data_IF_335012942410
#
_entry.id   IF_335012942410
#
_cell.length_a   1.000
_cell.length_b   1.000
_cell.length_c   1.000
_cell.angle_alpha   90.00
_cell.angle_beta   90.00
_cell.angle_gamma   90.00
#
_symmetry.space_group_name_H-M   'P 1'
#
loop_
_entity.id
_entity.type
_entity.pdbx_description
1 polymer ?
#
# COMPACT_ATOMS: atom_id res chain seq x y z
N UNK A 1 -6.66 27.56 11.22
CA UNK A 1 -6.60 27.43 12.78
C UNK A 1 -7.63 26.24 12.76
N UNK A 2 -6.71 25.10 13.33
CA UNK A 2 -7.52 23.91 13.58
C UNK A 2 -8.94 23.99 15.26
N UNK A 3 -9.98 23.55 14.56
CA UNK A 3 -10.82 23.88 16.24
C UNK A 3 -10.65 22.99 16.98
N UNK A 4 -9.92 23.32 17.95
CA UNK A 4 -9.80 22.26 19.74
C UNK A 4 -11.48 21.47 19.57
N UNK A 5 -11.27 20.30 19.82
CA UNK A 5 -12.60 19.44 20.27
C UNK A 5 -12.40 17.99 19.14
N UNK A 6 -11.33 17.82 18.87
CA UNK A 6 -11.83 16.40 18.50
C UNK A 6 -10.90 15.82 19.33
N UNK A 7 -11.88 14.78 20.46
CA UNK A 7 -11.39 14.32 21.14
C UNK A 7 -11.48 12.60 20.38
N UNK A 8 -10.29 11.98 19.83
CA UNK A 8 -9.95 10.39 19.76
C UNK A 8 -9.11 11.03 18.59
N UNK A 9 -7.67 11.26 19.16
CA UNK A 9 -6.57 11.52 18.19
C UNK A 9 -6.19 9.99 17.98
N UNK A 10 -6.45 9.52 16.53
CA UNK A 10 -6.31 8.33 15.79
C UNK A 10 -5.51 8.63 15.06
N UNK A 11 -3.49 8.29 15.73
CA UNK A 11 -2.73 8.41 14.87
C UNK A 11 -3.40 7.83 13.25
N UNK A 12 -2.62 8.94 12.37
CA UNK A 12 -3.05 8.27 10.95
C UNK A 12 -1.43 8.59 10.22
N UNK A 13 -1.22 7.31 9.34
CA UNK A 13 0.10 7.17 8.73
C UNK A 13 -0.58 7.07 7.45
N UNK A 14 1.19 7.18 6.66
CA UNK A 14 0.87 7.64 5.04
C UNK A 14 0.57 8.05 4.04
N UNK A 15 -0.06 9.51 4.61
CA UNK A 15 -0.51 10.09 3.77
C UNK A 15 -0.46 10.65 2.51
N UNK A 16 -1.20 10.14 1.32
CA UNK A 16 -1.03 10.80 0.37
C UNK A 16 -2.42 11.57 -0.48
N UNK A 17 -2.23 12.47 -1.38
CA UNK A 17 -2.62 13.34 -2.03
C UNK A 17 -3.64 12.56 -3.36
N UNK A 18 -4.75 12.63 -2.96
CA UNK A 18 -5.67 11.74 -4.47
C UNK A 18 -5.64 12.75 -5.39
N UNK A 19 -5.60 11.97 -6.35
CA UNK A 19 -5.11 12.62 -7.66
C UNK A 19 -6.41 13.49 -8.18
N UNK A 20 -7.47 14.11 -7.67
CA UNK A 20 -8.29 14.93 -7.82
C UNK A 20 -7.85 16.51 -6.96
N UNK A 21 -6.81 16.55 -6.00
CA UNK A 21 -6.22 16.93 -5.60
C UNK A 21 -7.31 17.95 -4.41
N UNK A 22 -8.51 17.14 -3.94
CA UNK A 22 -9.68 17.42 -3.21
C UNK A 22 -9.96 16.55 -1.98
N UNK A 23 -8.49 15.46 -1.65
CA UNK A 23 -9.01 14.99 -0.57
C UNK A 23 -7.81 14.21 -0.20
N UNK A 24 -7.57 13.58 0.73
CA UNK A 24 -5.91 12.84 1.31
C UNK A 24 -6.63 11.54 1.64
N UNK A 25 -5.91 10.20 0.86
CA UNK A 25 -5.91 9.03 1.63
C UNK A 25 -4.59 9.04 2.64
N UNK A 26 -5.12 8.01 3.82
CA UNK A 26 -4.26 7.66 5.12
C UNK A 26 -5.05 6.62 5.61
N UNK A 27 -4.09 6.10 6.56
CA UNK A 27 -4.48 4.78 6.68
C UNK A 27 -4.01 4.74 8.71
N UNK A 28 -4.80 3.82 9.72
CA UNK A 28 -4.09 3.77 11.12
C UNK A 28 -4.16 2.39 11.46
N UNK A 29 -3.45 1.52 10.52
CA UNK A 29 -2.92 0.09 10.40
C UNK A 29 -4.79 -0.76 10.21
N UNK A 30 -5.89 -0.64 11.30
CA UNK A 30 -7.18 -0.93 10.73
C UNK A 30 -7.89 -0.73 9.48
N UNK A 31 -7.71 0.51 9.33
CA UNK A 31 -8.68 0.82 8.17
C UNK A 31 -7.61 2.33 6.83
N UNK A 32 -8.19 1.89 5.93
CA UNK A 32 -7.93 3.34 5.33
C UNK A 32 -8.78 4.23 5.13
N UNK A 33 -8.81 5.61 5.33
CA UNK A 33 -9.30 6.74 4.99
C UNK A 33 -9.11 7.54 3.62
N UNK A 34 -10.79 7.88 3.59
CA UNK A 34 -10.21 9.46 2.49
C UNK A 34 -10.98 10.47 3.45
N UNK A 35 -10.03 11.87 3.83
CA UNK A 35 -10.20 12.85 4.36
C UNK A 35 -10.35 13.48 3.30
N UNK A 36 -11.55 14.61 3.61
CA UNK A 36 -11.49 16.01 2.94
C UNK A 36 -10.31 16.93 3.68
N UNK A 37 -10.51 18.15 2.78
CA UNK A 37 -9.30 19.04 2.52
C UNK A 37 -9.81 20.03 4.43
N UNK A 38 -10.74 20.06 4.69
CA UNK A 38 -11.51 20.35 5.99
C UNK A 38 -11.16 19.02 7.48
N UNK A 39 -10.26 17.69 7.13
CA UNK A 39 -9.74 17.31 7.84
C UNK A 39 -11.20 15.72 7.98
N UNK A 40 -12.45 16.40 7.42
CA UNK A 40 -13.37 15.04 7.95
C UNK A 40 -13.17 13.72 6.91
N UNK A 41 -13.61 13.33 7.88
CA UNK A 41 -13.96 11.52 7.12
C UNK A 41 -14.63 11.12 6.35
N UNK A 42 -14.54 11.67 4.85
CA UNK A 42 -15.06 11.38 3.78
C UNK A 42 -16.11 9.83 3.66
N UNK A 43 -14.81 9.01 3.54
CA UNK A 43 -15.21 7.48 3.50
C UNK A 43 -14.17 6.47 4.37
N UNK A 44 -14.85 5.78 5.14
CA UNK A 44 -13.14 4.39 5.74
C UNK A 44 -13.87 3.09 5.27
N UNK A 45 -12.92 2.59 5.11
CA UNK A 45 -12.63 0.85 4.72
C UNK A 45 -11.76 0.18 5.36
N UNK A 46 -12.93 -0.74 6.42
CA UNK A 46 -11.62 -1.36 7.30
C UNK A 46 -10.77 -2.55 6.33
N UNK A 47 -9.49 -2.67 6.89
CA UNK A 47 -8.85 -3.74 6.44
C UNK A 47 -9.01 -5.03 5.95
N UNK A 48 -9.69 -5.49 7.47
CA UNK A 48 -10.10 -6.88 7.50
C UNK A 48 -11.17 -7.12 6.18
N UNK A 49 -12.25 -6.12 6.05
CA UNK A 49 -13.17 -6.40 4.95
C UNK A 49 -12.68 -6.20 3.55
N UNK A 50 -11.46 -5.77 3.40
CA UNK A 50 -10.58 -5.56 2.12
C UNK A 50 -10.17 -6.51 1.42
N UNK A 51 -9.15 -7.29 2.67
CA UNK A 51 -8.52 -8.33 2.76
C UNK A 51 -8.61 -8.66 4.17
N UNK A 52 -9.23 -10.35 4.43
CA UNK A 52 -9.63 -11.09 5.28
C UNK A 52 -8.32 -11.38 5.95
N UNK A 53 -8.41 -11.20 7.30
CA UNK A 53 -7.27 -11.20 8.33
C UNK A 53 -5.67 -10.69 7.86
N UNK A 54 -6.03 -9.89 7.02
CA UNK A 54 -5.08 -8.21 6.32
C UNK A 54 -5.22 -7.34 7.73
N UNK A 55 -3.77 -6.79 7.80
CA UNK A 55 -3.61 -5.67 7.86
C UNK A 55 -2.81 -4.50 7.81
N UNK A 56 -1.90 -3.44 8.25
CA UNK A 56 -1.49 -2.62 7.56
C UNK A 56 -0.45 -2.58 8.79
N UNK A 57 0.86 -2.46 8.83
CA UNK A 57 1.97 -1.49 9.57
C UNK A 57 1.47 0.00 9.66
N UNK A 58 2.61 0.18 10.89
CA UNK A 58 2.33 1.86 10.77
C UNK A 58 2.82 2.74 9.28
N UNK A 59 3.99 1.64 8.89
CA UNK A 59 5.09 2.44 7.71
C UNK A 59 4.56 1.42 6.85
N UNK A 60 3.30 0.48 6.75
CA UNK A 60 2.55 0.29 5.38
C UNK A 60 1.93 1.68 4.49
N UNK A 61 2.69 1.90 3.21
CA UNK A 61 2.87 2.58 2.40
C UNK A 61 1.32 2.26 1.31
N UNK A 62 0.78 3.57 1.31
CA UNK A 62 -0.19 3.71 0.71
C UNK A 62 0.13 4.50 -0.77
N UNK A 63 -0.90 4.36 -2.16
CA UNK A 63 -0.35 5.01 -3.67
C UNK A 63 -1.50 4.78 -4.11
N UNK A 64 -1.95 5.61 -4.70
CA UNK A 64 -3.15 6.45 -5.86
C UNK A 64 -2.95 6.20 -7.00
N UNK A 65 -2.89 5.18 -7.78
CA UNK A 65 -3.13 5.36 -9.23
C UNK A 65 -3.12 6.35 -9.87
N UNK A 66 -2.27 6.78 -11.57
CA UNK A 66 -2.54 8.40 -11.89
C UNK A 66 -3.95 8.59 -12.07
N UNK A 67 -4.90 7.21 -12.27
CA UNK A 67 -6.26 7.52 -12.88
C UNK A 67 -7.27 8.15 -11.38
N UNK A 68 -6.82 7.70 -10.02
CA UNK A 68 -7.33 8.10 -9.25
C UNK A 68 -8.32 6.55 -9.13
N UNK A 69 -8.07 6.01 -9.50
CA UNK A 69 -9.46 4.97 -9.45
C UNK A 69 -8.76 3.70 -8.36
N UNK A 70 -7.61 3.23 -8.22
CA UNK A 70 -7.35 2.47 -7.31
C UNK A 70 -6.12 2.79 -6.13
N UNK A 71 -6.22 2.43 -5.24
CA UNK A 71 -5.32 2.13 -4.22
C UNK A 71 -4.14 1.00 -4.12
N UNK A 72 -2.98 1.55 -4.12
CA UNK A 72 -1.93 -0.35 -3.83
C UNK A 72 -1.60 0.07 -2.32
N UNK A 73 -1.85 -0.90 -1.67
CA UNK A 73 -2.19 -1.43 -0.61
C UNK A 73 -0.78 -2.08 -0.03
N UNK A 74 0.06 -2.05 1.17
CA UNK A 74 0.95 -2.68 1.78
C UNK A 74 0.56 -3.43 2.69
N UNK A 75 -0.36 -4.75 2.34
CA UNK A 75 -0.82 -5.80 3.69
C UNK A 75 -0.15 -6.72 4.18
N UNK A 76 0.00 -6.67 5.47
CA UNK A 76 0.33 -8.10 6.38
C UNK A 76 -0.42 -8.82 6.10
N UNK A 77 0.07 -10.23 5.99
CA UNK A 77 -0.86 -10.92 5.88
C UNK A 77 -1.36 -12.23 7.28
N UNK A 78 -0.57 -11.96 8.30
CA UNK A 78 -0.47 -12.22 9.35
C UNK A 78 -0.77 -14.03 9.13
N UNK A 79 -0.02 -14.53 8.37
CA UNK A 79 0.33 -15.86 8.13
C UNK A 79 1.88 -15.59 7.83
N UNK A 80 2.57 -16.85 8.92
CA UNK A 80 3.88 -16.95 8.80
C UNK A 80 4.36 -17.04 7.54
N UNK A 81 5.64 -16.38 7.63
CA UNK A 81 6.23 -16.20 5.58
C UNK A 81 6.57 -17.48 5.35
N UNK A 82 7.02 -18.29 6.37
CA UNK A 82 7.74 -20.10 6.40
C UNK A 82 9.70 -19.75 6.16
N UNK A 83 9.65 -18.61 6.05
CA UNK A 83 11.19 -18.25 5.69
C UNK A 83 11.94 -18.32 7.16
N UNK A 84 13.04 -18.89 7.28
CA UNK A 84 14.04 -18.60 8.41
C UNK A 84 14.46 -17.61 8.46
N UNK A 85 14.75 -16.73 7.51
CA UNK A 85 15.23 -15.16 7.27
C UNK A 85 14.73 -14.29 7.40
N UNK A 86 13.18 -14.53 8.01
CA UNK A 86 12.08 -13.36 7.99
C UNK A 86 11.39 -13.54 8.97
N UNK A 87 11.44 -12.88 10.30
CA UNK A 87 10.38 -13.01 11.64
C UNK A 87 9.36 -11.60 11.53
N UNK A 88 8.07 -12.48 11.13
CA UNK A 88 7.02 -11.37 11.23
C UNK A 88 6.04 -11.76 9.70
N UNK A 89 4.77 -11.23 9.84
CA UNK A 89 4.07 -11.24 9.11
C UNK A 89 4.39 -11.23 7.30
N UNK A 90 3.91 -11.69 6.10
CA UNK A 90 4.07 -11.65 4.78
C UNK A 90 3.47 -10.58 4.40
N UNK A 91 4.21 -9.33 4.18
CA UNK A 91 3.89 -8.15 3.48
C UNK A 91 3.34 -8.35 1.95
N UNK A 92 2.17 -7.95 1.71
CA UNK A 92 2.22 -8.45 0.54
C UNK A 92 1.05 -6.92 0.11
N UNK A 93 1.32 -6.92 -1.45
CA UNK A 93 1.00 -5.81 -2.70
C UNK A 93 -0.59 -6.20 -2.66
N UNK A 94 -1.40 -5.27 -2.84
CA UNK A 94 -3.07 -5.36 -3.51
C UNK A 94 -2.93 -4.15 -4.12
N UNK A 95 -4.08 -4.35 -4.74
CA UNK A 95 -4.78 -3.50 -5.37
C UNK A 95 -6.37 -3.54 -5.25
N UNK A 96 -6.94 -1.87 -4.49
CA UNK A 96 -7.89 -1.91 -4.22
C UNK A 96 -8.89 -0.71 -5.06
N UNK A 97 -9.95 -1.30 -5.97
CA UNK A 97 -11.11 -0.50 -6.80
C UNK A 97 -11.78 -0.08 -6.02
N UNK A 98 -11.27 1.51 -6.00
CA UNK A 98 -12.72 2.49 -5.36
C UNK A 98 -13.93 2.47 -5.20
N UNK A 99 -13.99 2.03 -6.89
CA UNK A 99 -15.41 2.06 -7.50
C UNK A 99 -16.26 0.52 -6.76
N UNK A 100 -15.61 -0.15 -7.18
CA UNK A 100 -16.18 -1.99 -7.09
C UNK A 100 -16.11 -2.22 -5.52
N UNK A 101 -15.00 -1.87 -4.70
CA UNK A 101 -14.78 -2.14 -3.39
C UNK A 101 -13.94 -3.35 -3.77
N UNK A 102 -13.27 -3.39 -4.20
CA UNK A 102 -12.63 -5.16 -4.59
C UNK A 102 -11.44 -5.27 -4.20
N UNK A 103 -10.70 -5.87 -3.53
CA UNK A 103 -9.05 -5.62 -3.96
C UNK A 103 -8.17 -7.30 -4.34
N UNK A 104 -7.54 -6.94 -5.16
CA UNK A 104 -6.73 -7.87 -6.01
C UNK A 104 -5.25 -8.11 -5.42
N UNK A 105 -4.97 -9.27 -4.84
CA UNK A 105 -3.39 -10.15 -4.56
C UNK A 105 -2.48 -9.29 -5.85
N UNK A 106 -1.66 -8.80 -5.35
CA UNK A 106 -0.80 -8.82 -7.04
C UNK A 106 0.70 -9.20 -7.03
N UNK A 107 1.19 -9.47 -5.76
CA UNK A 107 2.11 -10.11 -5.11
C UNK A 107 2.05 -11.46 -5.03
N UNK A 108 2.66 -12.80 -5.76
CA UNK A 108 2.82 -13.98 -5.35
C UNK A 108 2.87 -14.61 -4.34
N UNK A 109 2.25 -15.31 -3.53
CA UNK A 109 1.86 -15.74 -2.34
C UNK A 109 3.16 -16.15 -1.61
N UNK A 110 4.24 -16.53 -2.33
CA UNK A 110 5.54 -16.64 -1.72
C UNK A 110 6.85 -15.65 -2.29
N UNK A 111 6.28 -14.33 -2.46
CA UNK A 111 6.70 -13.41 -2.55
C UNK A 111 6.30 -12.48 -1.32
N UNK A 112 7.45 -11.42 -0.74
CA UNK A 112 6.81 -10.69 0.01
C UNK A 112 6.67 -9.24 -1.05
N UNK A 113 6.12 -8.03 -1.08
CA UNK A 113 6.17 -6.80 -1.46
C UNK A 113 5.64 -5.85 -0.51
N UNK A 114 6.40 -4.82 -0.83
CA UNK A 114 5.80 -3.59 0.38
C UNK A 114 6.25 -2.38 -0.51
N UNK A 115 6.30 -1.23 0.08
CA UNK A 115 6.13 0.03 -0.61
C UNK A 115 6.05 0.34 -1.89
N UNK A 116 4.88 -0.36 -2.30
CA UNK A 116 4.65 -0.39 -3.71
C UNK A 116 4.31 1.67 -4.35
N UNK A 117 4.46 1.52 -5.88
CA UNK A 117 4.07 2.97 -6.25
C UNK A 117 3.54 2.63 -7.61
N UNK A 118 2.53 3.64 -8.11
CA UNK A 118 2.44 3.15 -9.42
C UNK A 118 3.13 3.96 -10.14
N UNK A 119 4.16 3.60 -11.54
CA UNK A 119 4.64 4.44 -12.22
C UNK A 119 3.65 4.91 -13.75
N UNK A 120 2.27 4.38 -13.69
CA UNK A 120 1.11 4.65 -14.58
C UNK A 120 0.41 3.69 -14.35
N UNK A 121 -0.75 3.70 -14.91
CA UNK A 121 -1.85 2.63 -14.33
C UNK A 121 -2.03 1.84 -14.86
N UNK A 122 -0.79 1.06 -15.67
CA UNK A 122 -0.75 -0.38 -15.55
C UNK A 122 0.60 -1.30 -15.38
N UNK A 123 1.83 -0.18 -14.43
CA UNK A 123 2.54 -0.76 -13.81
C UNK A 123 2.78 -0.10 -12.56
N UNK A 124 3.95 -0.75 -12.04
CA UNK A 124 4.12 -0.32 -10.32
C UNK A 124 5.34 -0.81 -9.88
N UNK A 125 6.13 -0.06 -9.54
CA UNK A 125 7.47 -0.54 -8.77
C UNK A 125 7.14 -1.22 -7.00
N UNK A 126 7.93 -1.87 -6.77
CA UNK A 126 8.04 -1.98 -5.25
C UNK A 126 9.66 -2.76 -4.27
N UNK A 127 9.17 -2.68 -3.53
CA UNK A 127 10.04 -3.61 -2.48
C UNK A 127 9.69 -5.23 -2.63
N UNK A 128 10.74 -5.44 -2.58
CA UNK A 128 10.95 -7.26 -2.23
C UNK A 128 12.44 -7.27 -1.61
N UNK A 129 12.37 -8.35 -1.05
CA UNK A 129 13.84 -9.18 -0.76
C UNK A 129 13.35 -11.10 -0.87
N UNK A 130 14.33 -11.21 -1.86
CA UNK A 130 14.36 -12.77 -2.16
C UNK A 130 14.47 -13.51 -0.58
N UNK A 131 14.67 -14.72 -0.80
CA UNK A 131 14.74 -15.85 -0.15
C UNK A 131 16.71 -16.20 0.24
N UNK A 132 16.74 -16.03 1.51
CA UNK A 132 18.67 -15.65 1.37
C UNK A 132 19.26 -13.86 1.50
N UNK A 133 18.35 -13.27 0.90
CA UNK A 133 18.90 -12.00 0.70
C UNK A 133 18.77 -11.21 1.85
N UNK A 134 20.18 -10.32 1.90
CA UNK A 134 19.93 -9.33 3.41
C UNK A 134 19.58 -7.95 2.91
N UNK A 135 19.49 -7.60 1.41
CA UNK A 135 19.46 -7.03 1.18
C UNK A 135 17.90 -6.53 0.25
N UNK A 136 17.43 -5.78 0.28
CA UNK A 136 15.66 -5.11 -0.51
C UNK A 136 16.31 -4.71 -1.89
N UNK A 137 15.63 -5.21 -3.27
CA UNK A 137 15.55 -5.37 -4.27
C UNK A 137 14.08 -4.22 -5.05
N UNK A 138 14.36 -3.17 -5.59
CA UNK A 138 13.50 -2.66 -6.53
C UNK A 138 12.98 -3.58 -7.58
N UNK A 139 11.73 -4.18 -7.21
CA UNK A 139 10.91 -4.72 -8.26
C UNK A 139 9.97 -4.23 -9.17
N UNK A 140 10.02 -4.57 -10.53
CA UNK A 140 8.75 -3.87 -11.25
C UNK A 140 7.38 -5.18 -11.85
N UNK A 141 6.14 -4.98 -11.83
CA UNK A 141 5.11 -5.94 -12.40
C UNK A 141 4.17 -4.94 -13.10
N UNK A 142 3.15 -5.50 -13.93
CA UNK A 142 1.58 -5.16 -14.25
C UNK A 142 1.36 -5.28 -13.18
N UNK A 143 0.12 -3.67 -13.27
CA UNK A 143 -1.05 -3.74 -12.12
C UNK A 143 -2.05 -4.86 -12.45
N UNK A 144 -1.96 -5.79 -13.02
CA UNK A 144 -2.83 -7.24 -12.71
C UNK A 144 -2.17 -8.22 -12.10
N UNK A 145 -0.44 -7.83 -11.61
CA UNK A 145 0.47 -8.98 -10.70
C UNK A 145 1.44 -9.85 -11.82
N UNK A 146 1.25 -9.68 -13.54
CA UNK A 146 1.75 -10.76 -13.99
C UNK A 146 3.22 -9.57 -14.62
N UNK A 147 3.90 -10.26 -15.68
CA UNK A 147 5.30 -9.77 -15.78
C UNK A 147 6.06 -9.01 -14.89
N UNK A 148 6.71 -10.12 -13.86
CA UNK A 148 7.26 -9.45 -12.46
C UNK A 148 8.42 -9.49 -13.08
N UNK A 149 9.50 -8.55 -12.53
CA UNK A 149 11.12 -8.35 -12.94
C UNK A 149 11.42 -7.25 -11.71
N UNK A 150 13.00 -8.35 -11.48
CA UNK A 150 13.15 -7.39 -10.83
C UNK A 150 14.56 -6.29 -11.23
N UNK A 151 14.64 -4.91 -11.02
CA UNK A 151 14.85 -4.21 -11.61
C UNK A 151 16.08 -3.85 -10.94
N UNK A 152 16.31 -3.25 -9.82
CA UNK A 152 17.33 -3.14 -8.91
C UNK A 152 17.82 -3.74 -7.97
N UNK A 153 19.45 -4.43 -7.81
CA UNK A 153 19.48 -5.08 -6.44
C UNK A 153 20.33 -4.24 -5.66
N UNK A 154 19.88 -4.06 -4.38
CA UNK A 154 19.92 -3.51 -3.60
C UNK A 154 19.68 -1.63 -3.56
N UNK A 155 18.46 -2.03 -3.30
CA UNK A 155 17.72 -0.37 -3.97
C UNK A 155 16.79 -0.57 -2.63
N UNK A 156 16.39 0.98 -2.38
CA UNK A 156 15.16 1.47 -1.44
C UNK A 156 14.40 2.91 -1.83
N UNK A 157 13.24 2.71 -1.36
CA UNK A 157 12.44 3.95 -1.51
C UNK A 157 11.98 4.33 -2.84
N UNK A 158 11.67 3.44 -3.49
CA UNK A 158 11.76 3.91 -5.34
C UNK A 158 10.90 5.07 -5.23
N UNK A 159 10.70 6.01 -5.99
CA UNK A 159 9.73 7.44 -6.48
C UNK A 159 9.82 7.34 -8.38
N UNK A 160 8.47 7.71 -8.56
CA UNK A 160 8.30 8.27 -9.58
C UNK A 160 8.44 9.65 -9.78
N UNK A 161 8.77 10.11 -10.62
CA UNK A 161 8.78 11.77 -11.45
C UNK A 161 7.44 11.62 -11.92
N UNK A 162 6.78 12.91 -11.69
CA UNK A 162 5.10 12.96 -12.55
C UNK A 162 5.65 13.48 -13.72
N UNK A 163 4.69 13.33 -14.28
CA UNK A 163 4.88 13.92 -15.85
C UNK A 163 4.87 15.46 -15.76
#
# INVERSE_FOLDING_TARGET
>A
MLKPGVQNEVTRYSPIWARDGQSVFCQDMANVYQLGLDGAVRVQWKIDKIVPKGDMSGDGRIDVSPNGKRLLLSIDMGEESGRKDWDGPLPALWAFDLQSQKATRLTPKKLFGWDGIWIDNDNILFLSRAAGEKDDSIYRMSADGKNLKRLIKKGRFPSVSGP
#
